data_IF_221433741341
#
_entry.id   IF_221433741341
#
_cell.length_a   1.000
_cell.length_b   1.000
_cell.length_c   1.000
_cell.angle_alpha   90.00
_cell.angle_beta   90.00
_cell.angle_gamma   90.00
#
_symmetry.space_group_name_H-M   'P 1'
#
loop_
_entity.id
_entity.type
_entity.pdbx_description
1 polymer ?
#
# COMPACT_ATOMS: atom_id res chain seq x y z
N UNK A 1 -44.70 -3.99 9.71
CA UNK A 1 -44.97 -2.98 10.20
C UNK A 1 -43.57 -2.82 10.75
N UNK A 2 -42.95 -1.51 10.91
CA UNK A 2 -41.91 -0.60 11.34
C UNK A 2 -41.74 -0.57 12.83
N UNK A 3 -40.13 -0.99 13.49
CA UNK A 3 -39.75 0.36 14.01
C UNK A 3 -38.34 0.13 14.07
N UNK A 4 -37.85 1.35 13.32
CA UNK A 4 -36.48 1.64 13.81
C UNK A 4 -35.95 1.92 15.04
N UNK A 5 -35.13 1.63 15.49
CA UNK A 5 -34.44 2.61 16.72
C UNK A 5 -32.59 2.31 16.78
N UNK A 6 -32.27 3.47 16.66
CA UNK A 6 -30.97 3.72 16.89
C UNK A 6 -30.34 3.58 18.14
N UNK A 7 -29.32 3.26 18.19
CA UNK A 7 -28.33 2.85 18.92
C UNK A 7 -27.11 3.43 18.68
N UNK A 8 -26.72 4.72 18.07
CA UNK A 8 -25.53 5.33 18.13
C UNK A 8 -24.65 5.58 19.61
N UNK A 9 -23.50 4.45 19.69
CA UNK A 9 -22.96 4.15 21.12
C UNK A 9 -21.20 4.78 20.17
N UNK A 10 -20.86 5.75 20.74
CA UNK A 10 -19.31 6.12 21.08
C UNK A 10 -17.95 5.22 20.45
N UNK A 11 -17.97 6.14 19.32
CA UNK A 11 -16.69 6.08 18.64
C UNK A 11 -15.32 5.86 19.42
N UNK A 12 -14.92 5.47 19.92
CA UNK A 12 -13.55 5.06 20.65
C UNK A 12 -12.82 5.01 19.28
N UNK A 13 -11.27 6.06 19.20
CA UNK A 13 -11.04 6.11 18.40
C UNK A 13 -9.72 4.12 18.52
N UNK A 14 -10.10 3.47 18.64
CA UNK A 14 -9.54 2.28 18.19
C UNK A 14 -9.75 1.46 16.69
N UNK A 15 -8.84 1.81 16.05
CA UNK A 15 -8.59 1.22 14.79
C UNK A 15 -9.75 -0.05 14.42
N UNK A 16 -10.80 0.44 13.77
CA UNK A 16 -11.73 -0.49 12.79
C UNK A 16 -10.68 -0.91 12.05
N UNK A 17 -10.27 -2.13 11.94
CA UNK A 17 -9.34 -3.31 10.69
C UNK A 17 -10.71 -3.55 10.06
N UNK A 18 -11.71 -2.97 9.72
CA UNK A 18 -12.47 -3.61 8.67
C UNK A 18 -11.48 -4.00 7.58
N UNK A 19 -11.68 -5.77 7.32
CA UNK A 19 -11.03 -6.60 6.57
C UNK A 19 -12.37 -6.81 5.78
N UNK A 20 -12.82 -5.81 5.22
CA UNK A 20 -13.30 -6.16 3.99
C UNK A 20 -12.92 -7.15 2.99
N UNK A 21 -12.52 -8.61 3.32
CA UNK A 21 -12.09 -9.11 2.24
C UNK A 21 -13.29 -9.47 1.45
N UNK A 22 -13.67 -8.60 0.79
CA UNK A 22 -14.59 -8.59 -0.89
C UNK A 22 -12.67 -8.85 -1.54
N UNK A 23 -13.16 -10.24 -2.43
CA UNK A 23 -12.07 -10.47 -3.37
C UNK A 23 -12.12 -9.13 -4.24
N UNK A 24 -10.92 -8.30 -4.70
CA UNK A 24 -11.04 -7.51 -5.19
C UNK A 24 -10.68 -8.12 -6.70
N UNK A 25 -11.87 -8.04 -7.68
CA UNK A 25 -11.42 -8.45 -9.11
C UNK A 25 -10.42 -7.80 -9.61
N UNK A 26 -9.83 -7.60 -10.75
CA UNK A 26 -8.34 -6.95 -11.14
C UNK A 26 -8.62 -5.44 -10.92
N UNK A 27 -7.68 -4.98 -9.76
CA UNK A 27 -7.70 -3.88 -9.48
C UNK A 27 -6.92 -3.30 -10.49
N UNK A 28 -7.19 -1.91 -10.55
CA UNK A 28 -6.07 -1.24 -11.36
C UNK A 28 -4.85 -0.87 -10.55
N UNK A 29 -3.52 -0.64 -11.49
CA UNK A 29 -2.75 -0.97 -10.66
C UNK A 29 -1.93 0.68 -9.72
N UNK A 30 -2.96 1.58 -9.78
CA UNK A 30 -3.24 2.64 -9.36
C UNK A 30 -3.68 2.04 -7.33
N UNK A 31 -5.27 1.33 -7.97
CA UNK A 31 -5.84 0.36 -6.19
C UNK A 31 -4.72 -0.15 -5.84
N UNK A 32 -4.36 -1.10 -6.69
CA UNK A 32 -3.04 -1.96 -6.33
C UNK A 32 -2.48 -1.17 -5.27
N UNK A 33 -1.81 -0.52 -5.88
CA UNK A 33 -0.48 0.80 -4.92
C UNK A 33 -1.03 1.10 -3.90
N UNK A 34 -2.04 1.84 -3.90
CA UNK A 34 -2.53 2.45 -2.53
C UNK A 34 -3.03 1.44 -1.30
N UNK A 35 -3.84 0.22 -1.80
CA UNK A 35 -3.87 -0.78 -1.28
C UNK A 35 -2.80 -1.82 -0.59
N UNK A 36 -1.71 -1.75 -1.01
CA UNK A 36 -0.41 -2.38 -0.67
C UNK A 36 0.15 -1.11 0.35
N UNK A 37 -0.01 0.24 -0.03
CA UNK A 37 0.58 1.22 0.95
C UNK A 37 -0.19 1.02 2.24
N UNK A 38 -1.49 1.10 2.32
CA UNK A 38 -2.41 0.79 3.57
C UNK A 38 -2.07 -0.04 4.18
N UNK A 39 -1.59 -1.37 3.82
CA UNK A 39 -1.55 -2.79 3.96
C UNK A 39 -2.74 -3.71 4.16
N UNK A 40 -3.49 -3.53 3.08
CA UNK A 40 -5.13 -4.07 2.81
C UNK A 40 -5.10 -5.19 1.91
N UNK A 41 -3.38 -5.21 1.43
CA UNK A 41 -3.63 -6.47 0.28
C UNK A 41 -1.99 -6.94 0.42
N UNK A 42 -1.55 -8.29 0.45
CA UNK A 42 -0.18 -8.58 0.69
C UNK A 42 0.73 -8.34 -0.49
N UNK A 43 2.08 -8.27 -0.39
CA UNK A 43 2.76 -8.37 -1.09
C UNK A 43 2.82 -8.71 -2.56
N UNK A 44 2.39 -10.44 -1.80
CA UNK A 44 2.28 -11.18 -3.34
C UNK A 44 1.20 -11.44 -3.89
N UNK A 45 -0.08 -11.11 -3.46
CA UNK A 45 -1.53 -10.16 -4.12
C UNK A 45 -0.96 -9.20 -5.14
N UNK A 46 0.05 -8.22 -4.79
CA UNK A 46 -0.17 -6.92 -5.30
C UNK A 46 0.86 -7.26 -6.87
N UNK A 47 1.87 -8.38 -6.56
CA UNK A 47 2.85 -8.51 -7.69
C UNK A 47 1.91 -10.09 -8.59
N UNK A 48 0.68 -10.36 -8.11
CA UNK A 48 -0.23 -11.36 -8.56
C UNK A 48 -0.83 -9.96 -9.84
N UNK A 49 -1.53 -9.02 -8.82
CA UNK A 49 -2.32 -8.14 -9.78
C UNK A 49 -1.48 -6.98 -10.62
N UNK A 50 -0.57 -6.46 -10.38
CA UNK A 50 0.49 -5.72 -11.00
C UNK A 50 1.45 -5.90 -11.93
N UNK A 51 2.09 -7.09 -11.84
CA UNK A 51 3.30 -8.13 -12.44
C UNK A 51 4.44 -7.57 -11.45
N UNK A 52 5.39 -7.80 -12.23
CA UNK A 52 6.80 -7.67 -11.77
C UNK A 52 7.52 -6.58 -11.86
N UNK A 53 6.83 -5.27 -12.18
CA UNK A 53 7.43 -4.13 -12.34
C UNK A 53 8.22 -3.34 -11.08
N UNK A 54 7.76 -3.87 -10.01
CA UNK A 54 7.34 -3.47 -8.46
C UNK A 54 8.63 -4.95 -7.65
N UNK A 55 9.01 -5.93 -8.50
CA UNK A 55 9.46 -6.94 -7.49
C UNK A 55 10.52 -6.50 -6.90
N UNK A 56 11.39 -6.03 -7.26
CA UNK A 56 12.76 -5.67 -6.94
C UNK A 56 12.57 -4.54 -5.44
N UNK A 57 11.62 -3.57 -5.68
CA UNK A 57 11.06 -3.20 -4.46
C UNK A 57 10.50 -3.88 -3.22
N UNK A 58 9.66 -4.68 -3.69
CA UNK A 58 8.85 -5.78 -2.82
C UNK A 58 9.98 -7.09 -1.98
N UNK A 59 10.60 -7.53 -2.90
CA UNK A 59 11.75 -7.86 -2.27
C UNK A 59 12.76 -7.36 -1.31
N UNK A 60 13.18 -6.28 -1.62
CA UNK A 60 14.10 -5.43 -0.72
C UNK A 60 13.17 -4.95 0.48
N UNK A 61 11.84 -4.72 0.67
CA UNK A 61 11.30 -4.55 1.79
C UNK A 61 10.97 -5.74 2.39
N UNK A 62 10.20 -6.95 1.81
CA UNK A 62 10.45 -7.78 2.56
C UNK A 62 11.93 -8.61 3.07
N UNK A 63 13.10 -7.94 2.36
CA UNK A 63 14.42 -8.75 2.84
C UNK A 63 14.55 -7.87 4.13
N UNK A 64 14.31 -6.45 4.32
CA UNK A 64 14.51 -5.27 5.20
C UNK A 64 13.41 -5.53 6.24
N UNK A 65 12.22 -5.91 5.89
CA UNK A 65 11.32 -5.97 7.21
C UNK A 65 10.46 -4.56 7.16
N UNK A 66 10.70 -3.69 6.03
CA UNK A 66 10.05 -2.90 5.54
C UNK A 66 8.33 -2.65 5.87
N UNK A 67 7.78 -1.52 6.55
CA UNK A 67 6.24 -1.02 5.31
C UNK A 67 6.39 -0.32 4.32
N UNK A 68 5.08 -0.90 3.27
CA UNK A 68 5.06 -0.07 2.14
C UNK A 68 4.02 1.53 2.82
N UNK A 69 3.74 1.53 3.72
CA UNK A 69 3.35 2.52 4.09
C UNK A 69 4.30 3.72 5.42
N UNK A 70 5.24 3.69 5.16
CA UNK A 70 6.48 4.39 5.54
C UNK A 70 7.81 4.14 4.62
N UNK A 71 7.03 5.25 4.27
CA UNK A 71 7.91 5.89 2.69
C UNK A 71 9.23 6.24 3.26
N UNK A 72 9.82 7.46 4.24
CA UNK A 72 10.90 7.73 5.13
C UNK A 72 11.82 6.76 5.17
N UNK A 73 11.16 5.60 5.48
CA UNK A 73 11.98 4.14 6.35
C UNK A 73 12.41 3.48 5.28
N UNK A 74 11.38 3.34 4.09
CA UNK A 74 12.02 2.64 3.00
C UNK A 74 12.96 3.43 2.34
N UNK A 75 12.56 4.88 2.46
CA UNK A 75 14.11 5.74 1.54
C UNK A 75 15.11 6.00 2.25
N UNK A 76 15.06 5.60 3.26
CA UNK A 76 16.43 6.22 4.46
C UNK A 76 16.69 4.49 4.21
N UNK A 77 16.41 3.55 4.19
CA UNK A 77 17.15 2.23 3.79
C UNK A 77 17.55 2.28 2.63
N UNK A 78 16.87 2.32 1.56
CA UNK A 78 17.13 2.08 0.21
C UNK A 78 18.62 3.48 0.25
N UNK A 79 18.76 4.34 0.93
CA UNK A 79 19.75 5.09 0.43
C UNK A 79 21.38 4.70 1.44
N UNK A 80 20.59 3.98 2.59
CA UNK A 80 22.19 3.43 3.42
C UNK A 80 22.17 2.13 2.90
N UNK A 81 21.65 1.43 1.93
CA UNK A 81 21.73 0.25 1.19
C UNK A 81 23.15 0.09 0.57
N UNK A 82 24.17 -0.64 1.07
CA UNK A 82 25.37 -1.00 0.00
C UNK A 82 25.25 -1.69 -1.25
N UNK A 83 24.39 -1.25 -2.15
CA UNK A 83 24.31 -1.78 -3.43
C UNK A 83 25.05 -1.22 -4.83
N UNK A 84 24.93 -1.88 -5.97
CA UNK A 84 25.08 -0.75 -6.82
C UNK A 84 24.35 -0.18 -7.40
N UNK A 85 24.85 1.29 -7.86
CA UNK A 85 24.25 2.64 -8.20
C UNK A 85 22.87 2.13 -8.96
N UNK A 86 23.12 1.48 -9.88
CA UNK A 86 22.01 1.31 -10.61
C UNK A 86 20.47 0.59 -9.71
N UNK A 87 20.74 -0.75 -8.64
CA UNK A 87 19.58 -1.24 -8.16
C UNK A 87 19.07 -0.22 -7.19
N UNK A 88 20.07 0.66 -6.85
CA UNK A 88 19.30 1.96 -5.76
C UNK A 88 18.18 2.82 -6.71
N UNK A 89 18.86 3.21 -7.78
CA UNK A 89 18.29 4.01 -8.42
C UNK A 89 16.80 3.25 -8.97
N UNK A 90 16.87 2.02 -9.66
CA UNK A 90 15.95 1.34 -9.88
C UNK A 90 15.02 1.55 -8.72
N UNK A 91 15.77 0.86 -7.27
CA UNK A 91 14.30 0.61 -6.19
C UNK A 91 13.73 1.97 -5.92
N UNK A 92 14.74 3.03 -5.78
CA UNK A 92 14.02 4.76 -5.89
C UNK A 92 12.89 4.91 -6.91
N UNK A 93 13.31 4.83 -8.01
CA UNK A 93 11.91 4.77 -8.73
C UNK A 93 11.25 4.13 -8.65
N UNK A 94 11.14 2.91 -8.25
CA UNK A 94 9.90 1.95 -8.64
C UNK A 94 9.01 2.51 -6.93
N UNK A 95 9.85 2.77 -5.96
CA UNK A 95 9.06 3.15 -5.16
C UNK A 95 8.02 4.51 -5.34
N UNK A 96 9.00 5.52 -5.84
CA UNK A 96 8.81 7.16 -6.42
C UNK A 96 7.36 6.51 -7.24
N UNK A 97 6.94 5.60 -8.47
CA UNK A 97 6.21 5.10 -9.30
C UNK A 97 4.87 4.77 -8.08
N UNK A 98 5.50 3.63 -7.01
CA UNK A 98 4.31 3.15 -6.22
C UNK A 98 3.30 4.33 -4.93
N UNK A 99 4.04 5.30 -4.86
CA UNK A 99 3.76 6.80 -3.76
C UNK A 99 3.04 7.13 -5.01
N UNK A 100 3.20 7.72 -6.32
CA UNK A 100 3.03 8.28 -7.35
C UNK A 100 1.30 7.89 -7.49
N UNK A 101 1.44 6.07 -7.93
CA UNK A 101 -0.05 5.85 -7.90
C UNK A 101 -1.26 5.26 -6.98
N UNK A 102 -0.83 5.45 -5.91
CA UNK A 102 -1.21 5.11 -4.96
C UNK A 102 -1.71 6.10 -4.36
N UNK A 103 -1.30 7.65 -4.17
CA UNK A 103 -1.68 8.76 -4.42
C UNK A 103 -2.72 9.27 -4.88
N UNK A 104 -3.59 8.85 -6.18
CA UNK A 104 -4.31 8.76 -7.08
C UNK A 104 -5.54 8.42 -6.21
N UNK A 105 -5.64 7.58 -5.55
CA UNK A 105 -6.62 6.78 -5.54
C UNK A 105 -7.74 7.53 -3.80
N UNK A 106 -6.49 7.49 -2.71
CA UNK A 106 -6.87 8.37 -1.95
C UNK A 106 -7.59 9.68 -1.30
N UNK A 107 -7.05 10.47 -2.35
CA UNK A 107 -7.53 12.04 -2.35
C UNK A 107 -8.92 12.27 -3.63
N UNK A 108 -9.44 11.25 -3.78
CA UNK A 108 -10.85 11.36 -4.64
C UNK A 108 -11.86 11.13 -3.45
N UNK A 109 -12.23 12.17 -2.63
CA UNK A 109 -13.24 12.35 -1.84
C UNK A 109 -13.30 14.14 -1.53
N UNK A 110 -14.16 14.69 -1.61
CA UNK A 110 -15.01 16.00 -1.80
C UNK A 110 -14.10 17.23 -2.01
N UNK A 111 -14.06 18.16 -2.95
CA UNK A 111 -15.73 18.92 -3.20
C UNK A 111 -15.90 20.01 -3.40
#
# INVERSE_FOLDING_TARGET
MAKEAAGAREASPGIIVRHTSRRIGELDVCEACWSLIEGRISFSEFVDQVGEDYRELLEFMMEHDLHPGRREEVLFCIECYEASGRLRALLRRQLELLYRNGRGVGGGVRG
#
